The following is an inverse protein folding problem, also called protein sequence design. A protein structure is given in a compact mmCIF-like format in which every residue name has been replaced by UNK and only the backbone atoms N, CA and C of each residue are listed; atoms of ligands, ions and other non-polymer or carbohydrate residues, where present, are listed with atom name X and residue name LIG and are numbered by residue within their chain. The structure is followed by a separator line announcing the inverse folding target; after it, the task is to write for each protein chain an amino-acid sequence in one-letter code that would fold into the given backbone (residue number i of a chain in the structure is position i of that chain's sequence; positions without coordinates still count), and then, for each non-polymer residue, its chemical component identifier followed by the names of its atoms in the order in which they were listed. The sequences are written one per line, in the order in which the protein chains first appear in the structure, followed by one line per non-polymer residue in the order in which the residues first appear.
data_IF_030576792665
#
_entry.id   IF_030576792665
#
_cell.length_a   1.000
_cell.length_b   1.000
_cell.length_c   1.000
_cell.angle_alpha   90.00
_cell.angle_beta   90.00
_cell.angle_gamma   90.00
#
_symmetry.space_group_name_H-M   'P 1'
#
loop_
_entity.id
_entity.type
_entity.pdbx_description
1 polymer ?
#
# COMPACT_ATOMS: atom_id res chain seq x y z
N UNK A 1 -54.24 49.01 -55.55
CA UNK A 1 -53.18 49.05 -54.64
C UNK A 1 -52.58 47.77 -54.20
N UNK A 2 -51.61 47.32 -55.46
CA UNK A 2 -50.09 47.24 -55.13
C UNK A 2 -50.09 46.66 -53.23
N UNK A 3 -48.69 45.59 -53.68
CA UNK A 3 -47.71 45.16 -54.16
C UNK A 3 -47.55 43.30 -53.94
N UNK A 4 -47.35 42.72 -55.22
CA UNK A 4 -46.03 42.40 -56.10
C UNK A 4 -45.18 41.09 -55.30
N UNK A 5 -44.71 40.45 -56.12
CA UNK A 5 -43.54 39.20 -56.19
C UNK A 5 -43.83 38.12 -55.01
N UNK A 6 -43.95 36.77 -56.10
CA UNK A 6 -42.95 36.59 -56.92
C UNK A 6 -41.65 35.24 -55.64
N UNK A 7 -41.62 34.31 -56.43
CA UNK A 7 -41.48 33.67 -57.83
C UNK A 7 -42.30 31.95 -57.51
N UNK A 8 -42.17 31.37 -58.24
CA UNK A 8 -41.82 30.09 -58.93
C UNK A 8 -40.55 29.03 -58.49
N UNK A 9 -40.31 27.76 -58.28
CA UNK A 9 -41.20 26.58 -58.94
C UNK A 9 -40.09 25.05 -58.65
N UNK A 10 -40.63 24.49 -58.20
CA UNK A 10 -41.55 23.02 -59.06
C UNK A 10 -41.86 22.32 -57.78
N UNK A 11 -42.56 20.91 -58.30
CA UNK A 11 -42.32 19.49 -58.24
C UNK A 11 -41.29 18.70 -58.45
N UNK A 12 -41.78 17.00 -57.96
CA UNK A 12 -40.13 16.41 -58.15
C UNK A 12 -40.21 15.74 -58.57
N UNK A 13 -38.37 15.31 -58.60
CA UNK A 13 -37.83 14.24 -59.49
C UNK A 13 -38.27 12.97 -59.08
N UNK A 14 -38.44 11.48 -58.89
CA UNK A 14 -38.28 10.07 -58.83
C UNK A 14 -37.53 9.29 -57.07
N UNK A 15 -37.49 8.57 -56.90
CA UNK A 15 -37.43 7.73 -55.88
C UNK A 15 -35.68 7.41 -55.73
N UNK A 16 -34.99 6.96 -54.81
CA UNK A 16 -33.97 6.47 -54.80
C UNK A 16 -33.88 5.44 -53.92
N UNK A 17 -32.99 4.53 -54.24
CA UNK A 17 -33.01 2.83 -53.63
C UNK A 17 -32.79 2.84 -52.11
N UNK A 18 -33.58 1.99 -51.30
CA UNK A 18 -33.66 1.84 -49.66
C UNK A 18 -32.74 0.98 -50.02
N UNK A 19 -30.99 1.26 -49.67
CA UNK A 19 -29.86 0.11 -49.22
C UNK A 19 -29.87 0.21 -47.42
N UNK A 20 -30.50 -0.98 -47.46
CA UNK A 20 -30.39 -1.46 -45.91
C UNK A 20 -28.97 -2.24 -45.68
N UNK A 21 -28.62 -1.15 -44.82
CA UNK A 21 -27.15 -1.91 -44.24
C UNK A 21 -27.74 -2.04 -43.13
N UNK A 22 -27.90 -3.64 -42.87
CA UNK A 22 -27.96 -4.77 -41.98
C UNK A 22 -26.20 -4.43 -41.18
N UNK A 23 -26.45 -3.75 -39.96
CA UNK A 23 -25.54 -3.48 -39.02
C UNK A 23 -25.80 -4.83 -37.96
N UNK A 24 -25.57 -5.71 -38.49
CA UNK A 24 -25.07 -7.47 -37.44
C UNK A 24 -24.60 -6.55 -36.27
N UNK A 25 -25.17 -6.05 -35.06
CA UNK A 25 -24.49 -6.06 -33.89
C UNK A 25 -23.66 -7.35 -33.20
N UNK A 26 -22.97 -7.79 -33.49
CA UNK A 26 -22.09 -8.84 -33.68
C UNK A 26 -21.82 -8.34 -31.62
N UNK A 27 -22.58 -9.05 -30.64
CA UNK A 27 -21.95 -9.16 -29.52
C UNK A 27 -20.70 -9.69 -29.21
N UNK A 28 -19.64 -8.86 -29.00
CA UNK A 28 -18.34 -9.35 -28.57
C UNK A 28 -18.07 -10.22 -27.48
N UNK A 29 -18.60 -11.57 -27.19
CA UNK A 29 -18.37 -12.13 -26.07
C UNK A 29 -16.76 -12.09 -26.06
N UNK A 30 -16.54 -11.98 -25.20
CA UNK A 30 -14.77 -12.52 -24.62
C UNK A 30 -14.45 -13.49 -24.11
N UNK A 31 -13.59 -14.08 -24.01
CA UNK A 31 -13.13 -15.33 -23.44
C UNK A 31 -11.51 -14.82 -22.73
N UNK A 32 -10.86 -16.04 -22.23
CA UNK A 32 -9.70 -15.61 -21.86
C UNK A 32 -8.81 -16.86 -22.12
N UNK A 33 -6.85 -16.22 -21.88
CA UNK A 33 -6.33 -17.13 -22.79
C UNK A 33 -5.96 -18.25 -21.89
N UNK A 34 -6.37 -19.75 -22.00
CA UNK A 34 -6.31 -20.57 -20.83
C UNK A 34 -4.58 -20.35 -20.13
N UNK A 35 -3.34 -20.19 -20.95
CA UNK A 35 -2.00 -20.10 -20.62
C UNK A 35 -1.54 -18.98 -20.00
N UNK A 36 -2.04 -17.70 -20.41
CA UNK A 36 -1.58 -16.42 -20.12
C UNK A 36 -2.86 -15.39 -19.08
N UNK A 37 -3.55 -16.07 -19.30
CA UNK A 37 -5.02 -15.56 -18.75
C UNK A 37 -5.50 -13.86 -19.39
N UNK A 38 -5.00 -13.60 -20.58
CA UNK A 38 -4.97 -12.40 -20.97
C UNK A 38 -6.44 -12.28 -22.00
N UNK A 39 -7.34 -11.73 -21.91
CA UNK A 39 -8.75 -11.07 -22.85
C UNK A 39 -8.69 -11.15 -24.05
N UNK A 40 -9.21 -12.37 -24.41
CA UNK A 40 -9.01 -12.56 -26.33
C UNK A 40 -10.66 -12.51 -26.67
N UNK A 41 -10.47 -11.95 -28.09
CA UNK A 41 -12.40 -11.97 -28.76
C UNK A 41 -12.65 -13.33 -28.76
N UNK A 42 -13.89 -13.76 -28.76
CA UNK A 42 -14.23 -15.24 -29.09
C UNK A 42 -14.63 -14.94 -30.37
N UNK A 43 -13.92 -15.02 -31.57
CA UNK A 43 -14.09 -15.10 -32.66
C UNK A 43 -14.40 -16.83 -32.75
N UNK A 44 -14.97 -17.22 -33.92
CA UNK A 44 -14.81 -18.64 -34.41
C UNK A 44 -13.35 -19.42 -35.06
N UNK A 45 -13.07 -17.98 -35.07
CA UNK A 45 -11.63 -18.43 -35.94
C UNK A 45 -9.74 -18.29 -35.71
N UNK A 46 -10.30 -17.85 -34.22
CA UNK A 46 -8.87 -17.45 -33.77
C UNK A 46 -7.89 -18.56 -33.65
N UNK A 47 -6.94 -18.59 -34.01
CA UNK A 47 -6.45 -19.96 -33.53
C UNK A 47 -4.82 -19.39 -32.85
N UNK A 48 -4.47 -18.78 -32.71
CA UNK A 48 -3.60 -18.04 -31.57
C UNK A 48 -4.09 -17.16 -30.52
N UNK A 49 -3.37 -17.44 -29.38
CA UNK A 49 -3.56 -15.73 -28.64
C UNK A 49 -2.46 -14.81 -29.01
N UNK A 50 -3.87 -13.68 -28.91
CA UNK A 50 -2.66 -11.96 -29.38
C UNK A 50 -1.67 -11.84 -28.86
N UNK A 51 -1.81 -12.12 -27.49
CA UNK A 51 -0.44 -11.67 -25.93
C UNK A 51 0.23 -12.78 -25.89
N UNK A 52 0.27 -14.08 -25.77
CA UNK A 52 0.94 -14.96 -25.44
C UNK A 52 1.71 -15.73 -27.10
N UNK A 53 0.93 -15.84 -27.94
CA UNK A 53 0.90 -16.70 -28.99
C UNK A 53 0.78 -18.23 -28.64
N UNK A 54 0.04 -18.35 -28.24
CA UNK A 54 0.23 -20.03 -27.86
C UNK A 54 -1.04 -20.64 -28.57
N UNK A 55 -1.08 -21.58 -29.40
CA UNK A 55 -2.20 -22.16 -30.41
C UNK A 55 -3.66 -22.63 -29.69
N UNK A 56 -4.36 -21.93 -29.73
CA UNK A 56 -5.59 -22.24 -29.07
C UNK A 56 -6.52 -22.88 -30.00
N UNK A 57 -5.96 -23.43 -30.65
CA UNK A 57 -6.77 -24.60 -31.60
C UNK A 57 -6.00 -26.14 -31.57
N UNK A 58 -5.21 -25.99 -31.25
CA UNK A 58 -4.40 -27.05 -30.51
C UNK A 58 -5.09 -27.53 -29.10
N UNK A 59 -4.77 -26.19 -28.10
CA UNK A 59 -5.43 -26.67 -26.93
C UNK A 59 -6.27 -27.21 -26.74
N UNK A 60 -7.71 -26.52 -27.55
CA UNK A 60 -8.71 -27.25 -28.13
C UNK A 60 -9.20 -28.68 -28.05
N UNK A 61 -8.18 -28.90 -29.27
CA UNK A 61 -8.45 -30.28 -29.85
C UNK A 61 -7.43 -31.44 -28.83
N UNK A 62 -6.48 -30.62 -27.97
CA UNK A 62 -5.75 -31.93 -26.82
C UNK A 62 -6.06 -32.23 -25.54
N UNK A 63 -6.96 -30.51 -25.44
CA UNK A 63 -7.44 -30.41 -23.60
C UNK A 63 -6.35 -30.55 -22.68
N UNK A 64 -5.22 -30.10 -23.37
CA UNK A 64 -3.66 -30.07 -23.17
C UNK A 64 -3.17 -28.86 -22.89
N UNK A 65 -2.70 -28.01 -22.27
CA UNK A 65 -1.59 -27.27 -22.43
C UNK A 65 -0.43 -27.76 -22.42
N UNK A 66 0.45 -27.18 -23.47
CA UNK A 66 1.72 -27.66 -23.85
C UNK A 66 3.02 -27.18 -22.68
N UNK A 67 3.49 -28.49 -22.12
CA UNK A 67 4.14 -28.33 -20.92
C UNK A 67 5.70 -27.41 -21.47
N UNK A 68 6.25 -26.81 -20.34
CA UNK A 68 7.43 -25.65 -20.85
C UNK A 68 8.57 -26.41 -21.66
N UNK A 69 9.56 -26.47 -22.37
CA UNK A 69 10.26 -26.99 -22.89
C UNK A 69 11.52 -27.42 -21.83
N UNK A 70 11.08 -28.44 -21.35
CA UNK A 70 12.27 -29.07 -20.40
C UNK A 70 13.87 -29.70 -21.15
N UNK A 71 14.31 -28.75 -20.91
CA UNK A 71 15.80 -29.27 -22.23
C UNK A 71 16.70 -30.48 -21.75
N UNK A 72 15.88 -31.51 -22.39
CA UNK A 72 17.03 -32.54 -22.64
C UNK A 72 16.52 -33.02 -24.18
N UNK A 73 17.57 -33.62 -24.98
CA UNK A 73 18.17 -34.80 -25.04
C UNK A 73 19.81 -34.78 -25.60
N UNK A 74 20.69 -35.52 -25.32
CA UNK A 74 22.07 -36.04 -26.03
C UNK A 74 21.80 -37.47 -26.57
N UNK A 75 21.63 -37.47 -27.94
CA UNK A 75 22.20 -38.56 -28.96
C UNK A 75 21.27 -40.20 -29.01
N UNK A 76 21.36 -41.04 -29.77
CA UNK A 76 21.45 -40.71 -31.72
C UNK A 76 20.56 -41.32 -32.36
N UNK A 77 19.84 -40.89 -33.18
CA UNK A 77 19.42 -41.59 -34.87
C UNK A 77 19.01 -43.02 -34.99
N UNK A 78 17.72 -43.21 -35.61
CA UNK A 78 17.58 -43.73 -37.12
C UNK A 78 17.14 -42.75 -38.12
N UNK A 79 17.50 -42.80 -39.67
CA UNK A 79 16.89 -42.05 -40.43
C UNK A 79 15.39 -42.42 -41.11
N UNK A 80 14.67 -41.43 -40.94
CA UNK A 80 13.61 -40.90 -42.09
C UNK A 80 13.46 -39.94 -43.18
N UNK A 81 14.00 -39.82 -44.05
CA UNK A 81 13.53 -38.70 -45.34
C UNK A 81 12.26 -38.27 -45.29
N UNK A 82 12.76 -36.67 -44.46
CA UNK A 82 11.72 -35.95 -44.51
C UNK A 82 11.65 -34.94 -45.81
N UNK A 83 10.88 -34.25 -46.09
CA UNK A 83 11.26 -32.93 -47.43
C UNK A 83 11.61 -31.98 -46.97
N UNK A 84 12.16 -31.32 -47.83
CA UNK A 84 13.11 -29.91 -47.14
C UNK A 84 12.02 -29.08 -46.49
N UNK A 85 11.85 -28.76 -45.05
CA UNK A 85 11.95 -27.75 -44.73
C UNK A 85 12.08 -26.66 -44.66
N UNK A 86 11.31 -25.29 -45.12
CA UNK A 86 11.89 -24.15 -45.47
C UNK A 86 12.39 -23.57 -44.31
N UNK A 87 14.11 -22.75 -44.81
CA UNK A 87 14.85 -22.55 -43.93
C UNK A 87 14.49 -22.12 -42.87
N UNK A 88 14.32 -22.52 -41.15
CA UNK A 88 14.64 -22.17 -40.39
C UNK A 88 15.97 -21.61 -40.15
N UNK A 89 15.41 -20.20 -39.94
CA UNK A 89 16.80 -18.93 -40.03
C UNK A 89 17.08 -18.75 -38.64
N UNK A 90 17.57 -19.19 -37.37
CA UNK A 90 17.66 -18.86 -35.99
C UNK A 90 18.05 -17.80 -35.67
N UNK A 91 18.53 -16.75 -36.70
CA UNK A 91 18.06 -15.28 -36.11
C UNK A 91 17.09 -14.48 -35.45
N UNK A 92 16.02 -14.94 -35.88
CA UNK A 92 14.99 -14.41 -35.50
C UNK A 92 14.43 -15.15 -33.94
N UNK A 93 14.89 -14.92 -33.05
CA UNK A 93 15.00 -15.15 -31.78
C UNK A 93 14.68 -13.75 -31.16
N UNK A 94 13.02 -13.89 -31.41
CA UNK A 94 12.63 -12.42 -30.56
C UNK A 94 12.42 -13.17 -29.28
N UNK A 95 13.49 -12.12 -28.36
CA UNK A 95 13.80 -11.84 -26.78
C UNK A 95 12.64 -10.96 -26.85
N UNK A 96 11.46 -11.59 -25.84
CA UNK A 96 10.38 -10.97 -25.74
C UNK A 96 11.07 -10.20 -24.05
N UNK A 97 11.63 -9.16 -24.37
CA UNK A 97 12.04 -8.16 -23.46
C UNK A 97 10.53 -7.89 -22.75
N UNK A 98 10.21 -8.24 -21.18
CA UNK A 98 9.45 -7.92 -20.39
C UNK A 98 8.93 -6.42 -20.64
N UNK A 99 7.64 -6.00 -21.43
CA UNK A 99 7.64 -4.71 -21.36
C UNK A 99 7.36 -4.37 -20.07
N UNK A 100 7.85 -2.73 -19.88
CA UNK A 100 7.72 -1.80 -18.58
C UNK A 100 6.16 -2.07 -18.24
N UNK A 101 5.90 -2.18 -16.95
CA UNK A 101 4.26 -2.11 -16.90
C UNK A 101 4.47 -0.68 -16.27
N UNK A 102 3.83 0.36 -17.30
CA UNK A 102 3.18 1.36 -17.29
C UNK A 102 1.71 1.54 -17.68
N UNK A 103 0.93 1.71 -16.07
CA UNK A 103 -0.42 2.11 -15.93
C UNK A 103 -0.74 3.41 -16.74
N UNK A 104 -2.04 3.10 -17.81
CA UNK A 104 -2.49 4.09 -18.47
C UNK A 104 -3.30 5.00 -16.96
N UNK A 105 -4.16 6.61 -17.24
CA UNK A 105 -5.01 6.62 -16.09
C UNK A 105 -6.18 5.87 -15.57
N UNK A 106 -6.95 5.27 -16.60
CA UNK A 106 -7.97 3.99 -16.37
C UNK A 106 -7.60 3.06 -15.54
N UNK A 107 -6.08 2.29 -16.28
CA UNK A 107 -5.68 1.45 -15.31
C UNK A 107 -5.24 1.67 -14.29
N UNK A 108 -5.30 2.93 -13.35
CA UNK A 108 -4.85 3.18 -12.33
C UNK A 108 -5.51 2.32 -11.21
N UNK A 109 -6.67 2.63 -11.54
CA UNK A 109 -7.72 2.12 -10.32
C UNK A 109 -7.71 0.79 -10.08
N UNK A 110 -7.69 -0.18 -11.38
CA UNK A 110 -7.80 -1.74 -11.50
C UNK A 110 -5.81 -1.86 -11.05
N UNK A 111 -5.26 -1.46 -11.23
CA UNK A 111 -3.62 -1.61 -11.28
C UNK A 111 -3.47 -1.98 -9.73
N UNK A 112 -4.33 -1.60 -8.59
CA UNK A 112 -4.33 -1.66 -7.43
C UNK A 112 -4.22 -3.48 -6.61
N UNK A 113 -5.26 -4.17 -8.14
CA UNK A 113 -4.99 -5.38 -7.58
C UNK A 113 -3.82 -6.01 -8.78
N UNK A 114 -3.42 -5.39 -9.16
CA UNK A 114 -2.15 -6.10 -10.23
C UNK A 114 -0.90 -6.11 -9.36
N UNK A 115 0.58 -7.69 -10.04
CA UNK A 115 1.25 -7.60 -8.93
C UNK A 115 2.52 -6.71 -9.83
N UNK A 116 2.09 -5.52 -9.43
CA UNK A 116 3.49 -4.30 -9.69
C UNK A 116 5.07 -4.24 -9.29
N UNK A 117 5.12 -4.50 -7.97
CA UNK A 117 6.65 -4.95 -7.35
C UNK A 117 6.44 -6.40 -6.52
N UNK A 118 7.53 -6.99 -6.71
CA UNK A 118 8.05 -8.12 -6.30
C UNK A 118 8.09 -8.14 -4.88
N UNK A 119 8.57 -9.08 -4.04
CA UNK A 119 8.62 -9.90 -2.93
C UNK A 119 9.27 -8.10 -1.88
N UNK A 120 10.89 -8.19 -2.90
CA UNK A 120 11.88 -7.53 -2.53
C UNK A 120 11.41 -5.93 -2.23
N UNK A 121 11.63 -5.42 -3.09
CA UNK A 121 10.72 -3.65 -3.20
C UNK A 121 10.41 -3.94 -2.02
N UNK A 122 8.95 -4.62 -1.96
CA UNK A 122 7.46 -4.52 -0.58
C UNK A 122 8.48 -4.47 0.85
N UNK A 123 9.65 -5.01 0.87
CA UNK A 123 10.41 -4.82 2.20
C UNK A 123 12.15 -3.67 1.93
N UNK A 124 12.72 -3.65 1.33
CA UNK A 124 13.71 -2.95 1.13
C UNK A 124 12.71 -1.40 1.17
N UNK A 125 12.29 -0.81 0.26
CA UNK A 125 11.95 0.38 0.28
C UNK A 125 11.18 0.77 1.22
N UNK A 126 10.22 0.51 2.23
CA UNK A 126 9.74 0.77 3.74
C UNK A 126 11.02 0.77 4.42
N UNK A 127 11.91 -0.20 4.76
CA UNK A 127 13.71 -0.33 5.20
C UNK A 127 14.41 0.99 5.11
N UNK A 128 14.25 1.19 3.45
CA UNK A 128 15.07 2.37 3.53
C UNK A 128 14.58 3.83 3.62
N UNK A 129 12.96 3.71 3.71
CA UNK A 129 12.56 5.44 3.94
C UNK A 129 12.48 5.35 5.38
N UNK A 130 12.20 4.33 6.35
CA UNK A 130 12.30 4.50 8.06
C UNK A 130 13.94 4.87 8.30
N UNK A 131 15.12 4.40 7.71
CA UNK A 131 16.28 4.38 7.72
C UNK A 131 17.00 5.87 7.11
N UNK A 132 16.34 6.40 6.05
CA UNK A 132 16.12 7.92 5.69
C UNK A 132 15.89 8.64 6.71
N UNK A 133 14.65 8.38 7.09
CA UNK A 133 14.00 9.44 8.38
C UNK A 133 14.52 9.36 9.45
N UNK A 134 15.06 8.43 9.94
CA UNK A 134 15.92 8.43 11.44
C UNK A 134 17.10 8.92 11.52
N UNK A 135 17.73 8.77 10.01
CA UNK A 135 19.16 9.29 9.57
C UNK A 135 19.20 10.74 9.56
N UNK A 136 17.88 11.58 8.93
CA UNK A 136 17.90 12.64 8.48
C UNK A 136 17.70 13.02 9.92
N UNK A 137 16.86 12.72 11.13
CA UNK A 137 16.61 13.22 11.97
C UNK A 137 17.89 13.16 13.34
N UNK A 138 18.64 12.00 13.05
CA UNK A 138 19.73 12.29 13.76
C UNK A 138 21.18 12.95 13.33
N UNK A 139 21.03 13.76 11.76
CA UNK A 139 21.72 14.75 11.26
C UNK A 139 21.55 15.53 11.66
N UNK A 140 20.06 15.90 12.01
CA UNK A 140 19.52 17.38 12.45
C UNK A 140 20.02 17.74 13.88
N UNK A 141 20.30 16.48 14.92
CA UNK A 141 20.49 16.43 16.29
C UNK A 141 21.86 16.37 16.49
N UNK A 142 22.81 15.93 15.79
CA UNK A 142 24.10 15.80 15.62
C UNK A 142 24.80 17.18 14.86
N UNK A 143 24.47 18.14 14.29
CA UNK A 143 24.35 19.49 13.72
C UNK A 143 24.16 20.55 14.81
N UNK A 144 23.06 19.98 15.57
CA UNK A 144 22.52 20.81 16.47
C UNK A 144 23.84 20.68 17.71
N UNK A 145 23.79 19.70 18.20
CA UNK A 145 25.09 18.94 19.33
C UNK A 145 26.32 19.68 19.26
N UNK A 146 26.65 19.92 17.75
CA UNK A 146 28.34 20.39 17.91
C UNK A 146 27.74 22.28 17.72
N UNK A 147 26.76 22.52 17.14
CA UNK A 147 26.32 24.31 17.41
C UNK A 147 26.24 24.98 18.76
N UNK A 148 25.41 23.74 19.51
CA UNK A 148 25.25 24.44 20.90
C UNK A 148 26.68 23.96 21.86
N UNK A 149 27.24 22.95 21.55
CA UNK A 149 28.38 22.45 22.37
C UNK A 149 27.75 22.27 23.91
N UNK A 150 26.73 22.09 24.13
CA UNK A 150 26.14 21.91 25.77
C UNK A 150 25.36 20.45 25.70
N UNK A 151 25.57 19.25 26.48
CA UNK A 151 24.48 18.08 26.37
C UNK A 151 23.35 18.06 26.77
N UNK A 152 23.48 19.37 28.07
CA UNK A 152 22.26 19.64 28.86
C UNK A 152 21.34 20.04 27.96
N UNK A 153 21.36 21.31 27.55
CA UNK A 153 20.68 22.02 26.43
C UNK A 153 20.01 21.29 25.10
N UNK A 154 21.14 20.01 24.61
CA UNK A 154 20.43 19.10 23.62
C UNK A 154 19.84 18.07 24.28
N UNK A 155 19.51 17.86 25.76
CA UNK A 155 18.64 16.98 25.92
C UNK A 155 17.23 17.71 26.39
N UNK A 156 17.66 19.00 26.87
CA UNK A 156 16.28 19.83 27.01
C UNK A 156 15.45 20.41 25.78
N UNK A 157 16.62 20.52 24.96
CA UNK A 157 15.54 20.59 23.52
C UNK A 157 14.82 19.14 22.99
N UNK A 158 15.24 17.69 23.09
CA UNK A 158 15.51 16.49 22.70
C UNK A 158 13.79 16.58 23.57
N UNK A 159 13.81 16.91 24.48
CA UNK A 159 12.67 16.83 25.79
C UNK A 159 11.62 17.71 25.41
N UNK A 160 11.58 18.62 24.26
CA UNK A 160 10.72 19.64 24.62
C UNK A 160 9.70 19.21 23.32
N UNK A 161 8.32 19.51 24.15
CA UNK A 161 7.04 19.19 23.37
C UNK A 161 6.93 19.90 21.48
N UNK A 162 7.40 21.03 21.82
CA UNK A 162 7.50 21.66 20.45
C UNK A 162 8.43 21.25 19.31
N UNK A 163 10.20 20.83 20.06
CA UNK A 163 10.69 19.59 18.71
C UNK A 163 10.12 19.13 18.36
N UNK A 164 9.67 18.10 19.87
CA UNK A 164 8.71 16.59 19.29
C UNK A 164 8.17 16.91 17.88
N UNK A 165 7.16 17.72 18.49
CA UNK A 165 5.99 18.07 17.02
C UNK A 165 6.46 18.26 16.16
N UNK A 166 7.68 19.13 15.83
CA UNK A 166 8.47 19.39 14.32
C UNK A 166 9.40 18.20 13.86
N UNK A 167 9.96 17.11 15.13
CA UNK A 167 10.51 16.10 14.69
C UNK A 167 9.64 15.14 13.95
N UNK A 168 8.24 15.00 14.21
CA UNK A 168 7.24 13.96 13.80
C UNK A 168 7.15 14.64 12.64
N UNK A 169 7.12 15.55 12.22
CA UNK A 169 6.52 16.26 10.27
C UNK A 169 7.82 15.80 9.44
N UNK A 170 8.96 14.88 10.10
CA UNK A 170 9.99 14.36 9.52
C UNK A 170 9.52 13.02 8.65
N UNK A 171 8.45 12.10 9.27
CA UNK A 171 7.77 11.12 8.90
C UNK A 171 7.13 11.37 7.44
N UNK A 172 6.80 12.68 7.08
CA UNK A 172 6.66 13.02 5.58
C UNK A 172 7.42 12.56 4.42
N UNK A 173 8.86 11.57 4.87
CA UNK A 173 9.54 10.75 3.70
C UNK A 173 9.08 9.51 3.86
N UNK A 174 7.86 9.09 4.63
CA UNK A 174 7.19 7.63 4.66
C UNK A 174 6.33 7.59 3.64
N UNK A 175 5.38 8.96 3.72
CA UNK A 175 4.72 8.80 2.16
C UNK A 175 5.77 9.64 1.26
N UNK A 176 6.48 10.06 0.84
CA UNK A 176 6.87 10.47 0.05
C UNK A 176 8.35 9.49 -1.03
N UNK A 177 8.67 8.74 -0.13
CA UNK A 177 9.83 7.22 -0.52
C UNK A 177 9.18 6.40 -1.81
N UNK A 178 8.00 5.86 -1.00
CA UNK A 178 6.79 5.08 -1.92
C UNK A 178 6.84 5.47 -2.71
N UNK A 179 5.41 6.82 -2.68
CA UNK A 179 5.16 7.65 -3.78
C UNK A 179 5.98 7.78 -4.92
N UNK A 180 7.41 8.22 -4.58
CA UNK A 180 8.73 8.11 -5.13
C UNK A 180 8.89 6.91 -6.55
N UNK A 181 8.62 5.67 -5.58
CA UNK A 181 9.16 4.19 -5.90
C UNK A 181 8.09 3.61 -7.03
N UNK A 182 6.86 4.06 -6.71
CA UNK A 182 6.06 4.03 -7.93
C UNK A 182 5.52 4.45 -9.06
N UNK A 183 5.92 5.73 -9.05
CA UNK A 183 6.19 6.47 -10.33
C UNK A 183 6.58 5.84 -11.77
N UNK A 184 7.45 4.96 -11.73
CA UNK A 184 8.49 4.02 -12.65
C UNK A 184 7.20 3.20 -13.33
N UNK A 185 6.00 2.91 -12.55
CA UNK A 185 4.59 2.53 -13.01
C UNK A 185 3.67 2.92 -13.52
N UNK A 186 3.78 4.52 -13.90
CA UNK A 186 3.20 5.54 -14.28
C UNK A 186 3.62 5.64 -15.36
N UNK A 187 2.43 5.94 -16.74
CA UNK A 187 3.22 6.51 -18.27
C UNK A 187 3.26 7.85 -17.53
N UNK A 188 2.48 8.69 -17.37
CA UNK A 188 2.67 9.99 -16.82
C UNK A 188 2.99 10.15 -14.93
N UNK A 189 3.85 10.30 -14.65
CA UNK A 189 4.32 10.55 -13.13
C UNK A 189 3.80 11.81 -12.56
N UNK A 190 2.90 11.52 -11.39
CA UNK A 190 2.48 12.74 -10.68
C UNK A 190 1.99 12.59 -9.12
N UNK A 191 2.41 13.25 -8.07
CA UNK A 191 1.71 12.57 -6.83
C UNK A 191 0.72 12.63 -6.52
N UNK A 192 -0.15 12.69 -7.11
CA UNK A 192 -1.96 12.20 -7.06
C UNK A 192 -1.92 10.91 -7.29
N UNK A 193 -1.50 10.59 -8.41
CA UNK A 193 -1.20 9.33 -9.41
C UNK A 193 -0.66 8.38 -8.77
N UNK A 194 0.60 8.74 -8.04
CA UNK A 194 1.36 7.68 -7.19
C UNK A 194 0.13 7.48 -5.47
N UNK A 195 -0.09 8.28 -5.27
CA UNK A 195 -0.93 8.30 -3.72
C UNK A 195 -2.40 7.41 -4.34
N UNK A 196 -2.73 7.68 -5.27
CA UNK A 196 -4.07 6.79 -5.81
C UNK A 196 -3.69 5.74 -5.91
N UNK A 197 -2.61 5.41 -6.51
CA UNK A 197 -1.94 3.45 -6.74
C UNK A 197 -1.50 3.20 -4.95
N UNK A 198 -0.93 3.34 -4.38
CA UNK A 198 -0.75 2.95 -3.39
C UNK A 198 -2.15 2.99 -2.25
N UNK A 199 -3.26 3.84 -3.21
CA UNK A 199 -4.56 3.35 -2.31
C UNK A 199 -5.54 4.86 -1.80
N UNK A 200 -4.67 5.91 -1.58
CA UNK A 200 -4.71 7.16 -1.11
C UNK A 200 -5.35 7.82 -1.79
N UNK A 201 -7.23 7.46 -2.37
CA UNK A 201 -8.32 8.01 -3.38
C UNK A 201 -9.46 8.37 -2.90
N UNK A 202 -9.80 9.53 -3.56
CA UNK A 202 -11.38 9.29 -4.03
C UNK A 202 -12.17 9.25 -4.77
N UNK A 203 -11.30 8.39 -6.08
CA UNK A 203 -11.75 7.84 -6.87
C UNK A 203 -13.20 6.65 -6.79
N UNK A 204 -14.14 7.13 -7.47
CA UNK A 204 -15.15 6.07 -7.11
C UNK A 204 -15.90 6.08 -6.07
N UNK A 205 -15.75 7.07 -5.18
CA UNK A 205 -16.17 7.64 -3.82
C UNK A 205 -17.47 9.13 -4.09
N UNK A 206 -18.74 9.34 -3.69
CA UNK A 206 -19.04 10.41 -3.46
C UNK A 206 -18.63 10.60 -2.22
N UNK A 207 -19.62 12.34 -1.90
CA UNK A 207 -19.59 12.80 -0.86
C UNK A 207 -19.88 11.76 0.64
N UNK A 208 -20.70 10.95 0.17
CA UNK A 208 -21.60 10.21 1.26
C UNK A 208 -20.45 9.08 1.41
N UNK A 209 -19.71 8.77 0.38
CA UNK A 209 -18.68 7.83 0.54
C UNK A 209 -17.53 7.78 1.36
N UNK A 210 -16.97 9.24 1.32
CA UNK A 210 -15.98 9.89 1.56
C UNK A 210 -16.61 9.99 3.39
N UNK A 211 -17.38 10.31 3.29
CA UNK A 211 -18.28 10.54 5.01
C UNK A 211 -17.95 9.37 5.96
N UNK A 212 -18.27 8.38 5.03
CA UNK A 212 -19.05 6.82 5.37
C UNK A 212 -16.95 6.18 5.78
N UNK A 213 -16.56 6.42 5.00
CA UNK A 213 -14.72 6.23 5.45
C UNK A 213 -14.19 6.88 6.08
N UNK A 214 -14.73 8.05 6.82
CA UNK A 214 -14.53 9.21 7.90
C UNK A 214 -15.02 8.24 9.33
N UNK A 215 -16.11 8.35 8.97
CA UNK A 215 -17.23 8.01 9.97
C UNK A 215 -16.65 6.46 10.52
N UNK A 216 -16.37 5.34 9.42
CA UNK A 216 -16.24 4.12 9.77
C UNK A 216 -14.60 4.23 10.10
N UNK A 217 -13.84 5.17 10.17
CA UNK A 217 -12.13 5.22 10.56
C UNK A 217 -12.24 5.84 11.95
N UNK A 218 -12.96 6.63 12.51
CA UNK A 218 -13.97 7.34 13.39
C UNK A 218 -14.07 6.09 14.70
N UNK A 219 -14.19 5.24 14.26
CA UNK A 219 -15.31 4.30 14.87
C UNK A 219 -14.27 3.29 15.23
N UNK A 220 -13.40 2.94 14.19
CA UNK A 220 -12.00 1.94 14.60
C UNK A 220 -11.01 2.58 15.52
N UNK A 221 -10.63 4.19 15.32
CA UNK A 221 -10.32 4.53 16.05
C UNK A 221 -10.35 4.33 17.79
N UNK A 222 -11.76 4.41 17.96
CA UNK A 222 -12.16 4.28 19.43
C UNK A 222 -11.80 2.35 19.58
N UNK A 223 -12.30 1.58 18.85
CA UNK A 223 -12.07 0.09 18.90
C UNK A 223 -10.84 -0.30 19.25
N UNK A 224 -9.90 0.32 18.10
CA UNK A 224 -8.21 0.84 18.72
C UNK A 224 -7.97 0.65 19.80
N UNK A 225 -8.42 1.98 20.87
CA UNK A 225 -8.07 2.24 21.87
C UNK A 225 -8.50 1.15 23.24
N UNK A 226 -9.55 0.17 22.63
CA UNK A 226 -10.10 -0.44 23.55
C UNK A 226 -9.02 -1.93 23.22
N UNK A 227 -9.03 -2.08 21.94
CA UNK A 227 -8.25 -3.45 21.26
C UNK A 227 -6.66 -3.09 22.36
N UNK A 228 -6.01 -1.90 22.07
CA UNK A 228 -4.64 -1.96 22.92
C UNK A 228 -4.72 -1.82 24.42
N UNK A 229 -5.82 -1.52 25.25
CA UNK A 229 -5.83 -1.40 26.27
C UNK A 229 -6.41 -2.81 26.71
N UNK A 230 -6.88 -3.61 26.18
CA UNK A 230 -7.20 -5.04 26.21
C UNK A 230 -6.12 -5.86 25.94
N UNK A 231 -5.33 -5.64 25.31
CA UNK A 231 -4.19 -6.82 24.93
C UNK A 231 -3.31 -6.35 25.73
N UNK A 232 -2.83 -4.88 25.97
CA UNK A 232 -2.17 -4.70 27.57
C UNK A 232 -2.65 -5.52 28.64
N UNK A 233 -3.36 -5.02 28.99
CA UNK A 233 -3.77 -5.42 30.35
C UNK A 233 -3.88 -7.05 30.39
N UNK A 234 -3.80 -8.07 29.40
CA UNK A 234 -4.22 -9.30 29.15
C UNK A 234 -2.35 -9.66 29.60
N UNK A 235 -1.55 -9.04 28.90
CA UNK A 235 -0.17 -9.15 28.91
C UNK A 235 0.31 -9.00 30.38
N UNK A 236 -0.05 -7.73 30.95
CA UNK A 236 -0.09 -7.23 32.39
C UNK A 236 -0.29 -8.70 33.30
N UNK A 237 -1.64 -8.96 33.12
CA UNK A 237 -2.50 -10.07 33.83
C UNK A 237 -0.77 -11.63 33.75
N UNK A 238 -1.00 -11.66 32.32
CA UNK A 238 0.43 -12.82 31.94
C UNK A 238 1.22 -12.71 32.87
N UNK A 239 2.28 -11.50 32.88
CA UNK A 239 3.47 -11.61 33.05
C UNK A 239 3.27 -11.26 34.96
N UNK A 240 2.44 -10.44 35.43
CA UNK A 240 1.96 -10.85 36.96
C UNK A 240 1.70 -12.23 37.62
N UNK A 241 1.07 -12.87 36.65
CA UNK A 241 -0.09 -14.35 37.15
C UNK A 241 1.95 -15.49 36.85
N UNK A 242 1.97 -15.42 36.44
CA UNK A 242 3.76 -16.57 35.69
C UNK A 242 4.96 -15.64 36.26
N UNK A 243 5.00 -14.62 36.29
CA UNK A 243 6.43 -14.06 37.10
C UNK A 243 6.59 -12.77 38.08
N UNK A 244 5.43 -13.28 38.64
CA UNK A 244 5.37 -11.57 39.78
C UNK A 244 5.46 -10.29 39.64
N UNK A 245 5.49 -9.57 38.16
CA UNK A 245 5.83 -8.47 37.81
C UNK A 245 4.60 -7.95 37.79
N UNK A 246 4.43 -6.63 38.22
CA UNK A 246 3.36 -5.31 38.17
C UNK A 246 4.25 -4.26 36.99
N UNK A 247 3.90 -3.66 36.13
CA UNK A 247 4.35 -2.99 35.15
C UNK A 247 3.62 -1.24 35.55
N UNK A 248 2.52 -2.10 35.98
CA UNK A 248 1.67 -0.15 36.44
C UNK A 248 2.33 0.43 37.44
N UNK A 249 3.16 0.00 38.42
CA UNK A 249 3.74 0.04 39.49
C UNK A 249 5.13 0.85 38.94
N UNK A 250 6.03 0.80 37.70
CA UNK A 250 7.07 1.24 37.78
C UNK A 250 6.66 3.06 36.53
N UNK A 251 7.14 3.91 37.34
CA UNK A 251 7.26 4.87 36.96
C UNK A 251 8.28 5.04 35.44
N UNK A 252 8.50 3.96 34.89
CA UNK A 252 8.46 4.04 33.46
C UNK A 252 7.94 4.62 32.50
N UNK A 253 7.88 5.90 31.27
CA UNK A 253 7.44 5.57 30.80
C UNK A 253 6.87 4.49 29.73
N UNK A 254 6.03 4.36 29.32
CA UNK A 254 5.41 2.48 28.80
C UNK A 254 5.17 2.30 27.42
N UNK A 255 5.31 3.94 26.81
CA UNK A 255 4.86 3.60 25.43
C UNK A 255 6.06 5.08 24.95
N UNK A 256 6.04 5.83 23.56
CA UNK A 256 6.80 6.98 23.56
C UNK A 256 5.68 8.03 23.73
N UNK A 257 4.46 7.97 23.75
CA UNK A 257 3.54 8.96 23.88
C UNK A 257 3.80 9.11 25.65
N UNK A 258 4.28 8.33 26.53
CA UNK A 258 4.39 8.83 27.50
C UNK A 258 5.71 9.41 27.93
N UNK A 259 6.86 9.58 27.26
CA UNK A 259 8.19 9.91 27.50
C UNK A 259 7.51 11.86 26.76
N UNK A 260 6.63 11.65 25.82
CA UNK A 260 6.12 13.15 25.24
C UNK A 260 5.74 14.02 25.87
N UNK A 261 4.65 13.10 27.09
CA UNK A 261 3.55 14.53 27.84
C UNK A 261 4.09 14.86 29.18
N UNK A 262 5.55 14.25 29.51
CA UNK A 262 5.45 14.98 31.03
C UNK A 262 6.38 16.05 30.77
N UNK A 263 5.43 17.41 30.78
CA UNK A 263 5.81 18.68 30.77
C UNK A 263 5.72 19.56 29.43
N UNK A 264 4.35 18.80 28.71
CA UNK A 264 3.61 18.84 27.64
C UNK A 264 2.30 20.49 28.52
N UNK A 265 2.65 21.40 27.01
CA UNK A 265 1.72 22.15 28.06
C UNK A 265 0.17 22.07 26.57
N UNK A 266 -0.60 22.57 26.95
CA UNK A 266 -2.26 22.74 26.31
C UNK A 266 -1.42 22.79 24.26
N UNK A 267 -1.19 23.43 24.26
CA UNK A 267 -0.73 24.08 23.05
C UNK A 267 0.04 23.11 22.32
N UNK A 268 0.96 22.85 22.98
CA UNK A 268 1.94 21.75 22.35
C UNK A 268 0.93 19.89 22.03
N UNK A 269 0.52 19.91 22.95
CA UNK A 269 -0.52 18.97 22.65
C UNK A 269 -1.62 18.53 21.51
N UNK A 270 -2.26 19.95 21.31
CA UNK A 270 -3.47 20.13 20.04
C UNK A 270 -2.63 19.89 19.08
N UNK A 271 -1.48 20.48 19.00
CA UNK A 271 -0.44 20.74 17.71
C UNK A 271 0.43 19.49 17.38
N UNK A 272 0.72 18.11 18.17
CA UNK A 272 1.08 16.78 18.40
C UNK A 272 -0.12 15.95 18.17
N UNK A 273 -1.47 16.48 18.66
CA UNK A 273 -2.61 15.63 18.06
C UNK A 273 -2.85 15.98 16.49
N UNK A 274 -2.42 17.47 15.81
CA UNK A 274 -2.67 17.65 14.47
C UNK A 274 -1.70 16.85 13.76
N UNK A 275 -0.52 17.11 14.15
CA UNK A 275 0.97 16.40 13.33
C UNK A 275 0.33 14.75 13.42
N UNK A 276 -0.26 14.28 14.41
CA UNK A 276 -0.54 12.70 14.03
C UNK A 276 -1.40 12.43 13.39
N UNK A 277 -2.66 13.26 13.47
CA UNK A 277 -3.91 13.20 12.24
C UNK A 277 -3.73 13.14 10.69
N UNK A 278 -2.53 14.45 10.70
CA UNK A 278 -2.44 15.14 9.59
C UNK A 278 -0.62 14.69 9.01
N UNK A 279 -0.02 14.13 9.09
CA UNK A 279 1.25 13.71 8.90
C UNK A 279 1.67 12.27 9.16
N UNK A 280 1.71 12.10 10.38
CA UNK A 280 2.12 10.58 10.68
C UNK A 280 1.36 9.66 10.26
N UNK A 281 -0.07 9.13 10.59
CA UNK A 281 -0.95 8.75 10.16
C UNK A 281 -1.20 8.25 8.56
N UNK A 282 -1.34 9.50 8.03
CA UNK A 282 -1.19 9.52 6.76
C UNK A 282 0.28 8.46 5.82
N UNK A 283 1.47 9.26 6.47
CA UNK A 283 2.35 9.01 5.79
C UNK A 283 2.95 7.47 6.14
N UNK A 284 2.56 7.05 8.11
CA UNK A 284 2.57 5.35 7.94
C UNK A 284 2.00 4.35 7.04
N UNK A 285 0.56 4.57 6.83
CA UNK A 285 -0.32 4.11 6.33
C UNK A 285 0.04 3.87 4.86
N UNK A 286 0.47 5.03 3.82
CA UNK A 286 1.01 4.95 2.94
C UNK A 286 2.16 4.17 2.56
N UNK A 287 2.98 3.82 3.39
CA UNK A 287 4.13 2.94 3.77
C UNK A 287 3.97 1.56 4.19
N UNK A 288 3.53 1.48 5.01
CA UNK A 288 2.84 0.08 5.46
C UNK A 288 1.71 -0.60 4.72
N UNK A 289 0.55 0.31 4.57
CA UNK A 289 -0.62 -0.46 3.80
C UNK A 289 -0.63 -0.58 2.60
N UNK A 290 -0.24 0.58 1.87
CA UNK A 290 -0.30 1.24 0.62
C UNK A 290 0.77 0.60 -0.16
N UNK A 291 2.29 0.83 0.35
CA UNK A 291 3.07 -0.26 -0.21
C UNK A 291 3.50 -1.79 0.22
N UNK A 292 3.83 -1.56 1.69
CA UNK A 292 4.45 -3.25 2.05
C UNK A 292 3.66 -3.98 2.03
N UNK A 293 2.23 -3.74 3.03
CA UNK A 293 0.85 -4.69 2.56
C UNK A 293 0.85 -5.10 1.08
N UNK A 294 0.23 -4.10 0.38
CA UNK A 294 0.06 -3.99 -0.96
C UNK A 294 0.97 -5.11 -1.55
N UNK A 295 2.15 -4.85 -1.59
CA UNK A 295 3.61 -5.99 -2.03
C UNK A 295 3.17 -7.17 -1.74
N UNK A 296 3.54 -7.20 -0.50
CA UNK A 296 3.38 -8.61 0.50
C UNK A 296 2.24 -9.73 0.12
N UNK A 297 0.63 -8.88 0.22
CA UNK A 297 -0.29 -9.67 -0.16
C UNK A 297 0.26 -10.19 -1.56
N UNK A 298 0.20 -9.27 -2.19
CA UNK A 298 0.90 -9.68 -4.18
C UNK A 298 1.93 -11.15 -4.25
N UNK A 299 2.58 -11.49 -3.76
CA UNK A 299 3.83 -12.32 -3.37
C UNK A 299 3.56 -13.11 -2.56
N UNK A 300 3.11 -13.43 -1.27
CA UNK A 300 3.22 -14.12 -0.67
C UNK A 300 1.47 -14.41 -0.48
N UNK A 301 0.61 -13.66 -0.89
CA UNK A 301 -0.92 -13.97 -0.35
C UNK A 301 -1.61 -13.75 0.95
N UNK A 302 -2.52 -13.53 1.02
CA UNK A 302 -3.48 -12.49 1.58
C UNK A 302 -2.93 -12.77 2.90
N UNK A 303 -3.18 -13.77 4.67
CA UNK A 303 -2.78 -13.69 5.24
C UNK A 303 -1.29 -13.50 5.59
N UNK A 304 -0.20 -13.86 5.23
CA UNK A 304 1.03 -13.47 5.38
C UNK A 304 1.42 -12.51 5.06
N UNK A 305 0.85 -11.84 3.72
CA UNK A 305 1.19 -9.88 3.86
C UNK A 305 0.12 -9.59 4.60
N UNK A 306 -0.56 -9.34 5.51
CA UNK A 306 -1.32 -8.94 6.50
C UNK A 306 -0.38 -9.43 7.91
N UNK A 307 -0.16 -10.28 8.06
CA UNK A 307 1.06 -11.13 9.42
C UNK A 307 2.43 -10.18 9.28
N UNK A 308 3.02 -10.70 8.36
CA UNK A 308 4.36 -9.72 8.36
C UNK A 308 4.11 -8.58 8.35
N UNK A 309 3.04 -7.61 7.35
CA UNK A 309 3.08 -5.95 7.95
C UNK A 309 3.01 -5.96 9.07
N UNK A 310 2.00 -6.60 10.20
CA UNK A 310 1.98 -6.39 11.06
C UNK A 310 3.15 -7.01 11.79
N UNK A 311 3.73 -7.67 11.85
CA UNK A 311 5.15 -7.92 12.36
C UNK A 311 5.80 -7.10 12.47
N UNK A 312 6.66 -6.46 11.55
CA UNK A 312 7.50 -5.64 11.21
C UNK A 312 7.18 -4.02 11.78
N UNK A 313 5.66 -4.22 11.31
CA UNK A 313 5.23 -2.58 12.45
C UNK A 313 5.66 -2.69 13.67
N UNK A 314 5.19 -3.85 13.92
CA UNK A 314 5.13 -3.63 15.62
C UNK A 314 6.99 -3.47 16.22
N UNK A 315 7.80 -4.69 15.29
CA UNK A 315 9.40 -4.44 15.47
C UNK A 315 9.95 -2.66 15.64
N UNK A 316 9.29 -2.28 14.30
CA UNK A 316 10.08 -0.94 14.76
C UNK A 316 9.71 -0.24 15.44
N UNK A 317 8.53 0.01 16.29
CA UNK A 317 8.06 1.16 17.37
C UNK A 317 8.31 0.58 18.51
N UNK A 318 9.58 -0.89 18.34
CA UNK A 318 10.32 -1.20 19.51
C UNK A 318 11.81 -1.10 19.81
N UNK A 319 12.00 -0.21 18.83
CA UNK A 319 13.61 0.06 18.27
C UNK A 319 14.32 1.06 19.44
N UNK A 320 13.51 1.40 20.57
CA UNK A 320 14.02 2.05 21.30
C UNK A 320 14.64 1.33 22.61
N UNK A 321 13.96 0.30 22.76
CA UNK A 321 13.62 -1.18 23.48
C UNK A 321 15.42 -1.72 23.49
N UNK A 322 15.95 -1.57 22.13
CA UNK A 322 17.02 -2.44 21.86
C UNK A 322 18.32 -2.00 22.65
N UNK A 323 18.11 -0.68 23.17
CA UNK A 323 19.04 -0.10 24.37
C UNK A 323 19.48 -0.95 25.51
N UNK A 324 18.24 -1.63 25.88
CA UNK A 324 18.26 -2.45 27.12
C UNK A 324 19.07 -4.00 26.99
N UNK A 325 19.19 -4.53 25.55
CA UNK A 325 19.46 -5.65 25.21
C UNK A 325 20.64 -6.57 26.11
N UNK A 326 21.74 -5.61 26.11
CA UNK A 326 22.97 -5.53 26.32
C UNK A 326 23.19 -5.39 27.91
N UNK A 327 22.13 -4.73 28.48
CA UNK A 327 22.67 -4.15 29.52
C UNK A 327 21.61 -4.83 30.87
N UNK A 328 20.15 -5.70 30.22
CA UNK A 328 19.37 -5.97 31.19
C UNK A 328 18.28 -6.69 30.36
N UNK A 329 18.84 -7.76 29.98
CA UNK A 329 18.50 -8.95 29.05
C UNK A 329 16.71 -9.33 29.65
N UNK A 330 16.70 -8.76 30.77
CA UNK A 330 15.37 -9.50 31.51
C UNK A 330 14.46 -8.33 31.32
N UNK A 331 14.69 -7.21 31.94
CA UNK A 331 14.03 -6.03 31.07
C UNK A 331 13.58 -5.71 29.77
N UNK A 332 14.63 -6.21 29.19
CA UNK A 332 14.34 -6.29 27.44
C UNK A 332 13.25 -6.97 27.03
N UNK A 333 13.53 -8.22 27.60
CA UNK A 333 11.80 -9.46 27.09
C UNK A 333 10.59 -8.92 27.81
N UNK A 334 10.68 -8.51 28.93
CA UNK A 334 9.64 -8.37 29.55
C UNK A 334 8.68 -7.02 28.94
N UNK A 335 9.51 -5.66 28.73
CA UNK A 335 9.02 -4.58 27.59
C UNK A 335 8.84 -4.96 26.33
N UNK A 336 9.73 -6.38 25.63
CA UNK A 336 9.40 -6.28 24.13
C UNK A 336 8.13 -6.94 24.36
N UNK A 337 7.43 -8.00 24.99
CA UNK A 337 6.43 -8.76 24.83
C UNK A 337 5.18 -7.59 25.61
N UNK A 338 5.61 -6.89 26.36
CA UNK A 338 4.68 -6.23 26.97
C UNK A 338 4.13 -4.84 25.85
N UNK A 339 4.89 -4.30 24.99
CA UNK A 339 4.88 -3.20 23.93
C UNK A 339 4.61 -4.23 22.27
N UNK A 340 5.44 -5.00 22.36
CA UNK A 340 5.31 -5.69 21.21
C UNK A 340 3.92 -6.24 20.62
N UNK A 341 2.74 -6.70 21.50
CA UNK A 341 1.67 -7.36 21.47
C UNK A 341 0.62 -5.80 21.29
N UNK A 342 0.24 -5.10 21.69
CA UNK A 342 -0.72 -3.85 21.36
C UNK A 342 0.09 -3.48 19.91
N UNK A 343 1.12 -3.22 19.90
CA UNK A 343 1.38 -2.29 18.62
C UNK A 343 0.96 -4.02 17.16
N UNK A 344 1.44 -5.37 17.21
CA UNK A 344 1.38 -5.89 16.93
C UNK A 344 -0.51 -6.27 16.96
N UNK A 345 -1.33 -5.98 17.55
CA UNK A 345 -2.79 -6.08 17.14
C UNK A 345 -3.54 -5.00 16.79
N UNK A 346 -2.78 -3.54 17.26
CA UNK A 346 -3.54 -2.02 15.94
C UNK A 346 -2.94 -2.44 15.05
N UNK A 347 -1.78 -2.78 14.32
CA UNK A 347 -1.45 -3.47 13.20
C UNK A 347 -2.08 -3.91 12.46
N UNK A 348 -2.66 -5.34 13.20
CA UNK A 348 -3.06 -6.69 12.26
C UNK A 348 -4.44 -6.02 11.98
N UNK A 349 -5.42 -4.96 13.52
CA UNK A 349 -6.71 -4.58 12.76
C UNK A 349 -6.51 -3.12 11.69
N UNK A 350 -5.18 -2.49 11.57
CA UNK A 350 -5.44 -1.87 10.29
C UNK A 350 -4.76 -2.11 9.02
N UNK A 351 -4.18 -3.91 9.07
CA UNK A 351 -4.09 -4.14 8.42
C UNK A 351 -5.51 -4.99 7.67
N UNK A 352 -5.83 -5.16 8.57
CA UNK A 352 -7.43 -6.35 8.24
C UNK A 352 -8.26 -5.13 7.45
N UNK A 353 -8.80 -4.12 8.57
CA UNK A 353 -9.22 -2.73 7.79
C UNK A 353 -8.93 -2.43 6.36
N UNK A 354 -7.69 -2.36 6.11
CA UNK A 354 -7.29 -1.89 4.91
C UNK A 354 -7.64 -2.63 4.00
N UNK A 355 -7.76 -4.47 4.18
CA UNK A 355 -8.52 -5.13 3.58
C UNK A 355 -10.12 -4.85 3.19
N UNK A 356 -10.68 -4.56 4.27
CA UNK A 356 -12.23 -4.58 4.26
C UNK A 356 -12.43 -3.71 3.74
N UNK A 357 -11.76 -2.40 2.99
CA UNK A 357 -12.10 -1.38 2.64
C UNK A 357 -11.50 -1.48 1.31
N UNK A 358 -11.11 -2.49 0.69
CA UNK A 358 -10.97 -2.79 -0.64
C UNK A 358 -9.30 -1.92 -1.32
N UNK A 359 -8.60 -1.51 -0.29
CA UNK A 359 -7.12 -1.34 -0.18
C UNK A 359 -7.88 0.45 -0.28
N UNK A 360 -8.90 1.47 -0.12
CA UNK A 360 -8.61 2.25 0.27
C UNK A 360 -7.72 3.02 1.82
N UNK A 361 -7.29 3.56 1.70
CA UNK A 361 -6.67 4.24 2.91
C UNK A 361 -7.59 5.13 3.76
N UNK A 362 -8.53 5.56 3.25
CA UNK A 362 -9.09 6.90 3.95
C UNK A 362 -9.52 6.57 5.16
N UNK A 363 -10.25 5.35 5.52
CA UNK A 363 -10.82 4.86 6.77
C UNK A 363 -9.76 4.48 7.60
N UNK A 364 -8.35 4.01 6.69
CA UNK A 364 -7.57 3.48 7.79
C UNK A 364 -6.32 4.89 8.69
N UNK A 365 -6.63 5.69 7.76
CA UNK A 365 -5.41 7.07 7.85
C UNK A 365 -6.07 7.69 9.09
N UNK A 366 -7.85 7.40 9.04
CA UNK A 366 -8.81 8.03 9.74
C UNK A 366 -8.47 7.38 11.26
N UNK A 367 -8.44 5.96 10.75
CA UNK A 367 -8.24 5.24 12.60
C UNK A 367 -7.03 5.27 12.87
N UNK A 368 -6.22 5.55 12.49
CA UNK A 368 -4.78 5.43 13.25
C UNK A 368 -4.15 7.16 13.49
N UNK A 369 -4.60 7.79 12.91
CA UNK A 369 -4.34 9.44 13.00
C UNK A 369 -5.27 9.85 14.25
N UNK A 370 -6.86 9.03 14.57
CA UNK A 370 -7.63 9.59 15.58
C UNK A 370 -6.79 8.70 16.49
N UNK A 371 -6.59 7.14 16.54
CA UNK A 371 -6.20 6.80 17.66
C UNK A 371 -5.21 7.59 18.37
N UNK A 372 -4.15 7.45 17.57
CA UNK A 372 -2.92 8.11 18.42
C UNK A 372 -3.09 9.91 18.54
N UNK A 373 -3.73 10.48 18.04
CA UNK A 373 -4.15 11.59 19.05
C UNK A 373 -5.33 11.19 20.05
N UNK A 374 -5.88 10.73 19.85
CA UNK A 374 -6.65 10.11 21.24
C UNK A 374 -5.59 9.28 22.75
N UNK A 375 -4.99 9.10 22.00
CA UNK A 375 -4.03 8.49 23.16
C UNK A 375 -2.97 9.48 23.41
N UNK A 376 -2.51 10.41 22.50
CA UNK A 376 -2.26 11.35 24.01
C UNK A 376 -2.38 12.42 23.94
N UNK A 377 -4.05 12.66 23.71
CA UNK A 377 -4.92 13.44 24.47
C UNK A 377 -5.39 13.07 25.90
N UNK A 378 -5.39 11.69 25.78
CA UNK A 378 -5.96 10.31 27.61
C UNK A 378 -4.65 10.50 27.88
N UNK A 379 -3.45 9.93 27.78
CA UNK A 379 -2.69 10.67 28.21
C UNK A 379 -2.07 12.18 29.06
N UNK A 380 -2.24 12.72 28.14
CA UNK A 380 -2.39 13.99 29.18
C UNK A 380 -3.27 14.52 30.01
N UNK A 381 -4.02 14.05 29.58
CA UNK A 381 -5.29 14.32 30.94
C UNK A 381 -4.98 13.60 32.22
N UNK A 382 -4.27 12.10 31.98
CA UNK A 382 -4.16 11.45 33.13
C UNK A 382 -2.79 12.04 33.59
N UNK A 383 -1.99 12.29 33.19
CA UNK A 383 -0.25 12.79 33.29
C UNK A 383 -0.35 14.60 34.10
N UNK A 384 -1.81 14.97 33.38
CA UNK A 384 -2.08 16.53 33.65
C UNK A 384 -3.24 16.85 34.79
N UNK A 385 -3.56 15.55 35.65
CA UNK A 385 -4.72 15.53 36.76
C UNK A 385 -3.93 15.12 37.83
N UNK A 386 -2.49 14.65 38.08
CA UNK A 386 -2.15 15.12 39.44
C UNK A 386 -0.77 15.65 39.97
#
# INVERSE_FOLDING_TARGET
MTNNNNDQTENPPMGEEKSEKNSEKMSREWAYCPNCGSKIPKIKNLKFCTSCGINLAQVKDLKQLPSEPGIQYTSPQPSYSRAPYPNYNPEYVVRYQPREIQLEDEEISEGKHRKLWDLWPSLWVPLAAFIAMNALLIGILFVISILIGDVDLVLDLVSNPFFIVASSTVEILLLLIPAWYVRKYLRQPDLKKSLNLLGLTTEGLDEQGIFKEIVVGLGFAVVGIFLVAITSLIVELILSYFFGISIVSTDAPSSDVDVIISGADLISIILLALVMIFIVGPSEEVLFRGFMQKGLVRNLGEQWGIVITAFIFAIIHLLTLFVYLLGDPLTFIILFVFTFTPYFAISLMLGLLFRWRNENLIAVIVTHGFYNAITVILAFLYYGTF
#
